data_IF_023779859278
#
_entry.id   IF_023779859278
#
_cell.length_a   1.000
_cell.length_b   1.000
_cell.length_c   1.000
_cell.angle_alpha   90.00
_cell.angle_beta   90.00
_cell.angle_gamma   90.00
#
_symmetry.space_group_name_H-M   'P 1'
#
loop_
_entity.id
_entity.type
_entity.pdbx_description
1 polymer ?
#
# COMPACT_ATOMS: atom_id res chain seq x y z
N UNK A 1 -26.53 57.09 41.06
CA UNK A 1 -25.32 55.72 40.35
C UNK A 1 -25.96 54.50 40.31
N UNK A 2 -25.95 54.17 38.79
CA UNK A 2 -26.46 53.00 38.19
C UNK A 2 -25.20 51.72 38.03
N UNK A 3 -25.55 50.86 38.79
CA UNK A 3 -24.96 49.61 38.78
C UNK A 3 -25.14 48.49 37.52
N UNK A 4 -24.25 49.28 36.18
CA UNK A 4 -24.47 48.00 35.37
C UNK A 4 -24.31 46.54 35.61
N UNK A 5 -24.83 45.90 35.77
CA UNK A 5 -24.68 44.62 35.77
C UNK A 5 -24.11 43.86 34.26
N UNK A 6 -23.15 43.71 33.90
CA UNK A 6 -22.36 42.69 33.17
C UNK A 6 -22.81 41.73 32.84
N UNK A 7 -23.81 41.10 32.35
CA UNK A 7 -24.35 39.76 32.29
C UNK A 7 -23.20 38.85 31.32
N UNK A 8 -22.32 38.38 32.15
CA UNK A 8 -20.82 37.31 31.51
C UNK A 8 -21.77 36.62 30.63
N UNK A 9 -22.39 36.47 29.85
CA UNK A 9 -22.87 35.11 29.07
C UNK A 9 -21.96 34.97 28.42
N UNK A 10 -21.37 33.88 29.23
CA UNK A 10 -20.58 32.18 29.02
C UNK A 10 -21.28 31.56 28.02
N UNK A 11 -21.23 32.09 26.74
CA UNK A 11 -21.82 31.37 25.84
C UNK A 11 -20.22 30.48 25.17
N UNK A 12 -19.75 29.56 25.95
CA UNK A 12 -18.75 28.69 25.72
C UNK A 12 -18.94 28.17 24.01
N UNK A 13 -18.54 28.44 23.70
CA UNK A 13 -18.41 28.04 21.94
C UNK A 13 -18.15 26.57 22.31
N UNK A 14 -18.68 25.54 22.87
CA UNK A 14 -19.01 23.87 22.55
C UNK A 14 -18.92 24.09 21.17
N UNK A 15 -18.29 23.33 20.45
CA UNK A 15 -18.17 22.76 19.28
C UNK A 15 -19.36 21.72 19.03
N UNK A 16 -20.73 22.25 18.44
CA UNK A 16 -21.56 21.57 18.31
C UNK A 16 -22.00 19.96 17.67
N UNK A 17 -20.27 19.60 17.34
CA UNK A 17 -20.15 17.98 16.89
C UNK A 17 -19.48 17.18 17.55
N UNK A 18 -19.53 17.18 19.03
CA UNK A 18 -18.40 16.53 19.77
C UNK A 18 -18.62 14.96 19.72
N UNK A 19 -19.66 14.50 18.71
CA UNK A 19 -19.77 13.15 17.95
C UNK A 19 -19.14 12.80 16.61
N UNK A 20 -19.22 13.90 16.04
CA UNK A 20 -18.07 13.62 14.68
C UNK A 20 -16.48 13.58 14.97
N UNK A 21 -16.55 14.71 16.17
CA UNK A 21 -14.81 14.81 16.35
C UNK A 21 -14.23 13.83 17.46
N UNK A 22 -15.32 13.31 18.24
CA UNK A 22 -15.05 11.53 18.98
C UNK A 22 -14.79 10.61 18.12
N UNK A 23 -15.62 10.40 16.90
CA UNK A 23 -15.55 9.00 15.64
C UNK A 23 -14.02 9.52 15.23
N UNK A 24 -13.96 11.14 14.80
CA UNK A 24 -12.72 11.09 13.87
C UNK A 24 -11.26 10.92 14.46
N UNK A 25 -11.02 11.56 16.03
CA UNK A 25 -10.27 10.58 16.75
C UNK A 25 -10.05 9.28 16.44
N UNK A 26 -11.29 8.66 16.80
CA UNK A 26 -10.75 7.03 17.49
C UNK A 26 -10.45 6.68 15.73
N UNK A 27 -11.05 6.86 14.88
CA UNK A 27 -10.28 6.50 13.36
C UNK A 27 -8.85 7.02 13.49
N UNK A 28 -8.37 7.75 13.98
CA UNK A 28 -6.84 8.56 13.90
C UNK A 28 -6.25 7.52 14.50
N UNK A 29 -6.47 7.17 15.97
CA UNK A 29 -6.07 6.50 16.79
C UNK A 29 -5.99 4.86 16.45
N UNK A 30 -7.09 4.88 15.46
CA UNK A 30 -7.09 3.33 15.50
C UNK A 30 -6.08 3.21 13.71
N UNK A 31 -6.02 4.02 13.09
CA UNK A 31 -5.25 3.87 12.22
C UNK A 31 -3.57 3.83 12.70
N UNK A 32 -3.19 4.99 13.61
CA UNK A 32 -1.96 4.89 13.96
C UNK A 32 -2.10 3.43 14.95
N UNK A 33 -2.63 2.42 15.25
CA UNK A 33 -2.35 1.89 16.23
C UNK A 33 -2.22 0.45 14.81
N UNK A 34 -2.86 0.64 14.17
CA UNK A 34 -2.67 -0.74 13.18
C UNK A 34 -1.24 -0.39 12.37
N UNK A 35 -0.95 0.84 12.16
CA UNK A 35 0.42 1.21 11.69
C UNK A 35 1.43 1.06 12.64
N UNK A 36 1.08 1.12 13.72
CA UNK A 36 2.38 1.21 14.60
C UNK A 36 2.50 -0.22 14.96
N UNK A 37 1.38 -1.05 15.51
CA UNK A 37 1.03 -2.35 16.24
C UNK A 37 0.98 -3.17 15.02
N UNK A 38 0.51 -3.21 13.82
CA UNK A 38 0.33 -4.44 12.60
C UNK A 38 1.36 -4.30 11.78
N UNK A 39 0.93 -3.03 10.87
CA UNK A 39 1.44 -3.18 9.70
C UNK A 39 3.28 -2.31 9.51
N UNK A 40 3.89 -1.53 10.46
CA UNK A 40 5.26 -1.52 10.29
C UNK A 40 5.98 -2.16 11.08
N UNK A 41 5.13 -3.20 12.18
CA UNK A 41 6.50 -4.70 12.31
C UNK A 41 6.22 -5.49 11.61
N UNK A 42 5.28 -5.62 10.56
CA UNK A 42 5.35 -6.68 9.45
C UNK A 42 6.06 -6.16 8.25
N UNK A 43 5.93 -5.26 7.90
CA UNK A 43 7.08 -4.86 6.98
C UNK A 43 8.12 -4.37 7.56
N UNK A 44 8.62 -4.42 8.63
CA UNK A 44 9.79 -4.99 9.07
C UNK A 44 10.31 -6.24 8.98
N UNK A 45 9.40 -6.89 9.22
CA UNK A 45 10.08 -8.06 9.13
C UNK A 45 10.02 -9.13 7.34
N UNK A 46 8.75 -8.47 6.68
CA UNK A 46 8.98 -8.58 5.30
C UNK A 46 10.55 -8.42 4.70
N UNK A 47 10.94 -6.76 5.20
CA UNK A 47 12.31 -6.84 4.82
C UNK A 47 13.50 -7.28 4.85
N UNK A 48 13.34 -7.85 6.17
CA UNK A 48 14.20 -8.41 6.92
C UNK A 48 14.07 -9.98 6.00
N UNK A 49 13.28 -10.40 5.42
CA UNK A 49 13.10 -11.46 5.10
C UNK A 49 13.56 -11.47 3.76
N UNK A 50 13.40 -10.07 3.10
CA UNK A 50 13.50 -9.60 1.58
C UNK A 50 15.19 -9.38 1.95
N UNK A 51 15.75 -8.76 2.38
CA UNK A 51 16.93 -9.10 2.40
C UNK A 51 18.00 -10.63 3.02
N UNK A 52 17.42 -11.09 3.66
CA UNK A 52 18.21 -12.57 3.64
C UNK A 52 17.98 -13.51 2.97
N UNK A 53 16.88 -13.32 2.04
CA UNK A 53 16.31 -14.57 1.32
C UNK A 53 16.69 -14.14 -0.09
N UNK A 54 17.24 -12.98 -0.77
CA UNK A 54 17.56 -12.50 -1.51
C UNK A 54 19.61 -12.65 -1.31
N UNK A 55 19.75 -12.46 -0.33
CA UNK A 55 21.32 -12.57 -0.09
C UNK A 55 21.80 -14.08 -0.53
N UNK A 56 20.66 -14.93 0.28
CA UNK A 56 21.23 -16.62 0.14
C UNK A 56 20.63 -16.92 -1.21
N UNK A 57 19.98 -16.05 -1.78
CA UNK A 57 19.60 -16.49 -3.42
C UNK A 57 21.09 -16.33 -4.02
N UNK A 58 21.72 -14.85 -4.38
CA UNK A 58 22.19 -15.02 -4.68
C UNK A 58 24.24 -15.31 -4.20
N UNK A 59 24.18 -15.81 -3.38
CA UNK A 59 24.99 -16.94 -2.56
C UNK A 59 25.03 -17.96 -3.31
N UNK A 60 23.94 -18.65 -3.60
CA UNK A 60 23.37 -19.93 -3.90
C UNK A 60 24.17 -19.31 -5.46
N UNK A 61 23.43 -18.69 -6.85
CA UNK A 61 24.10 -18.49 -7.50
C UNK A 61 25.58 -18.08 -7.96
N UNK A 62 25.92 -17.80 -6.73
CA UNK A 62 27.58 -17.06 -6.99
C UNK A 62 28.12 -18.37 -6.62
N UNK A 63 27.60 -19.58 -6.16
CA UNK A 63 28.56 -20.94 -6.03
C UNK A 63 27.96 -21.87 -7.19
N UNK A 64 26.86 -21.77 -7.95
CA UNK A 64 26.35 -22.73 -9.72
C UNK A 64 27.20 -22.25 -10.44
N UNK A 65 27.66 -20.41 -10.45
CA UNK A 65 28.56 -20.41 -11.56
C UNK A 65 30.01 -20.74 -11.58
N UNK A 66 30.32 -20.98 -10.10
CA UNK A 66 31.82 -20.93 -9.94
C UNK A 66 32.50 -22.55 -10.17
N UNK A 67 31.92 -23.10 -11.22
CA UNK A 67 32.42 -24.87 -11.69
C UNK A 67 33.53 -25.03 -12.60
N UNK A 68 33.92 -25.06 -12.35
CA UNK A 68 35.25 -25.82 -13.88
C UNK A 68 34.69 -27.06 -13.97
N UNK A 69 33.96 -27.56 -15.49
CA UNK A 69 33.41 -28.48 -15.94
C UNK A 69 34.60 -29.16 -17.05
N UNK A 70 35.29 -30.51 -16.88
CA UNK A 70 36.43 -31.22 -16.96
C UNK A 70 35.45 -31.81 -18.63
N UNK A 71 34.74 -32.14 -18.61
CA UNK A 71 33.98 -32.84 -20.20
C UNK A 71 32.14 -31.90 -20.17
N UNK A 72 31.55 -32.49 -21.53
CA UNK A 72 30.14 -32.42 -21.54
C UNK A 72 29.38 -33.01 -20.69
N UNK A 73 29.49 -34.01 -20.39
CA UNK A 73 28.74 -34.75 -19.62
C UNK A 73 28.42 -34.96 -17.84
N UNK A 74 29.94 -34.05 -17.71
CA UNK A 74 30.10 -33.49 -16.21
C UNK A 74 28.76 -32.13 -16.40
N UNK A 75 29.37 -31.10 -17.52
CA UNK A 75 28.40 -29.87 -17.66
C UNK A 75 27.13 -30.31 -17.49
N UNK A 76 26.34 -31.08 -18.36
CA UNK A 76 24.94 -31.25 -18.08
C UNK A 76 24.53 -32.07 -17.41
N UNK A 77 25.44 -32.84 -16.69
CA UNK A 77 24.87 -33.64 -15.14
C UNK A 77 24.79 -32.45 -13.99
N UNK A 78 25.74 -31.15 -14.20
CA UNK A 78 25.88 -29.71 -13.66
C UNK A 78 24.66 -29.36 -13.94
N UNK A 79 23.95 -29.16 -15.18
CA UNK A 79 22.98 -28.16 -15.04
C UNK A 79 21.76 -28.75 -14.40
N UNK A 80 21.79 -30.14 -14.92
CA UNK A 80 20.19 -30.64 -14.05
C UNK A 80 20.57 -30.84 -12.24
N UNK A 81 21.76 -30.87 -12.07
CA UNK A 81 21.97 -30.77 -10.57
C UNK A 81 21.81 -29.58 -10.13
N UNK A 82 22.32 -28.46 -10.83
CA UNK A 82 21.64 -26.99 -10.23
C UNK A 82 20.84 -26.50 -10.30
N UNK A 83 19.76 -27.14 -11.13
CA UNK A 83 18.48 -26.70 -11.41
C UNK A 83 17.74 -27.51 -10.51
N UNK A 84 17.87 -28.65 -9.46
CA UNK A 84 17.74 -29.23 -8.69
C UNK A 84 18.19 -28.46 -7.05
N UNK A 85 19.30 -27.59 -7.67
CA UNK A 85 19.61 -27.16 -6.29
C UNK A 85 18.76 -25.71 -5.66
N UNK A 86 18.68 -25.21 -7.33
CA UNK A 86 17.50 -24.08 -7.64
C UNK A 86 16.03 -24.05 -6.47
N UNK A 87 15.65 -25.07 -7.14
CA UNK A 87 14.36 -26.13 -6.44
C UNK A 87 14.29 -25.86 -4.91
N UNK A 88 15.70 -27.15 -4.54
CA UNK A 88 16.18 -27.27 -3.05
C UNK A 88 15.48 -25.86 -2.44
N UNK A 89 16.92 -24.94 -2.79
CA UNK A 89 16.19 -23.51 -1.92
C UNK A 89 15.26 -22.77 -1.53
N UNK A 90 13.81 -22.84 -2.89
CA UNK A 90 12.89 -22.30 -2.73
C UNK A 90 11.65 -22.94 -2.02
N UNK A 91 12.28 -24.37 -1.88
CA UNK A 91 11.60 -25.95 -1.34
C UNK A 91 12.08 -25.93 0.10
N UNK A 92 13.02 -24.89 1.09
CA UNK A 92 13.05 -24.32 2.05
C UNK A 92 12.03 -23.61 2.62
N UNK A 93 11.52 -24.55 4.50
CA UNK A 93 10.55 -24.19 5.33
C UNK A 93 10.86 -22.61 5.45
N UNK A 94 11.75 -22.17 5.50
CA UNK A 94 12.28 -20.34 5.90
C UNK A 94 11.88 -19.60 4.46
N UNK A 95 12.08 -20.05 3.13
CA UNK A 95 11.95 -19.60 2.22
C UNK A 95 10.88 -18.96 1.80
N UNK A 96 9.49 -20.34 2.01
CA UNK A 96 8.10 -20.33 2.00
C UNK A 96 7.64 -20.14 0.58
N UNK A 97 8.59 -20.68 -0.64
CA UNK A 97 7.79 -20.36 -1.72
C UNK A 97 6.63 -21.03 -2.31
N UNK A 98 5.75 -20.28 -3.23
CA UNK A 98 4.42 -20.79 -3.32
C UNK A 98 4.41 -22.09 -4.87
N UNK A 99 3.80 -22.20 -4.61
CA UNK A 99 3.68 -24.01 -5.45
C UNK A 99 3.59 -23.67 -6.60
N UNK A 100 3.41 -22.45 -7.50
CA UNK A 100 4.16 -22.05 -9.02
C UNK A 100 5.80 -21.91 -9.43
N UNK A 101 6.14 -21.94 -7.94
CA UNK A 101 7.66 -21.90 -8.64
C UNK A 101 8.36 -23.34 -8.93
N UNK A 102 7.96 -24.42 -8.07
CA UNK A 102 7.86 -26.04 -8.55
C UNK A 102 7.28 -26.28 -10.08
N UNK A 103 7.98 -26.21 -11.19
CA UNK A 103 6.84 -26.50 -12.11
C UNK A 103 7.49 -27.91 -13.07
N UNK A 104 7.07 -28.76 -13.61
CA UNK A 104 7.37 -29.74 -14.43
C UNK A 104 6.73 -29.72 -15.63
N UNK A 105 6.85 -30.43 -16.86
CA UNK A 105 5.79 -30.94 -17.92
C UNK A 105 5.69 -31.86 -17.62
N UNK A 106 4.05 -32.28 -17.32
CA UNK A 106 3.35 -33.42 -16.94
C UNK A 106 3.15 -34.41 -18.32
N UNK A 107 3.10 -35.71 -18.12
CA UNK A 107 2.61 -36.34 -19.38
C UNK A 107 1.46 -35.70 -20.46
N UNK A 108 0.57 -35.24 -20.31
CA UNK A 108 -0.03 -34.00 -21.26
C UNK A 108 0.34 -33.30 -21.98
N UNK A 109 1.85 -33.18 -21.77
CA UNK A 109 2.57 -31.76 -22.37
C UNK A 109 2.64 -30.98 -21.39
N UNK A 110 1.44 -30.44 -20.38
CA UNK A 110 1.50 -29.02 -20.01
C UNK A 110 2.61 -29.18 -18.46
N UNK A 111 2.22 -27.68 -17.95
CA UNK A 111 2.59 -27.32 -16.83
C UNK A 111 2.18 -27.97 -15.66
N UNK A 112 2.58 -28.89 -15.01
CA UNK A 112 1.82 -29.44 -13.71
C UNK A 112 2.95 -28.47 -12.66
N UNK A 113 2.83 -28.64 -11.14
CA UNK A 113 3.54 -28.46 -9.82
C UNK A 113 3.38 -29.76 -8.90
N UNK A 114 4.52 -29.77 -8.49
CA UNK A 114 5.03 -30.82 -7.74
C UNK A 114 4.03 -30.70 -6.24
N UNK A 115 4.15 -31.47 -5.89
CA UNK A 115 2.67 -31.67 -4.30
C UNK A 115 3.71 -31.38 -3.17
N UNK A 116 3.03 -30.86 -2.08
CA UNK A 116 3.41 -30.18 -1.14
C UNK A 116 4.49 -31.53 -0.34
N UNK A 117 4.35 -33.09 -0.20
CA UNK A 117 4.81 -33.80 0.00
C UNK A 117 6.37 -34.19 -1.12
N UNK A 118 5.90 -33.97 -2.39
CA UNK A 118 7.37 -33.61 -3.27
C UNK A 118 8.29 -32.60 -3.03
N UNK A 119 7.33 -31.59 -2.66
CA UNK A 119 8.54 -30.38 -2.31
C UNK A 119 9.17 -30.75 -0.85
N UNK A 120 8.49 -31.59 -0.04
CA UNK A 120 9.61 -31.61 1.16
C UNK A 120 10.85 -32.69 0.71
N UNK A 121 10.25 -33.81 -0.11
CA UNK A 121 11.39 -34.27 -0.62
C UNK A 121 12.68 -33.67 -1.69
N UNK A 122 12.34 -32.44 -2.41
CA UNK A 122 12.97 -31.41 -2.90
C UNK A 122 13.86 -30.28 -1.68
N UNK A 123 13.43 -30.23 -0.42
CA UNK A 123 13.90 -29.43 0.54
C UNK A 123 14.89 -30.25 0.79
N UNK A 124 14.67 -32.00 1.80
CA UNK A 124 15.67 -32.23 2.11
C UNK A 124 16.50 -33.65 1.20
N UNK A 125 16.94 -33.04 0.31
CA UNK A 125 17.92 -34.01 -0.98
C UNK A 125 19.03 -33.26 -0.92
N UNK A 126 20.09 -34.37 -0.90
CA UNK A 126 21.51 -34.15 -0.68
C UNK A 126 21.95 -33.82 -2.21
N UNK A 127 23.09 -32.95 -2.37
CA UNK A 127 24.11 -32.99 -3.73
C UNK A 127 24.41 -34.73 -3.57
N UNK A 128 24.91 -35.35 -4.56
CA UNK A 128 25.20 -36.51 -4.85
C UNK A 128 24.50 -37.79 -4.47
N UNK A 129 23.27 -37.80 -4.02
CA UNK A 129 22.06 -38.59 -3.60
C UNK A 129 21.52 -38.75 -4.97
N UNK A 130 20.58 -39.96 -4.98
CA UNK A 130 19.68 -39.75 -6.45
C UNK A 130 18.87 -38.64 -6.03
N UNK A 131 18.17 -38.28 -7.16
CA UNK A 131 17.29 -37.09 -7.22
C UNK A 131 16.05 -37.73 -6.70
N UNK A 132 15.23 -36.34 -5.90
CA UNK A 132 14.36 -36.64 -4.87
C UNK A 132 13.09 -37.08 -5.25
N UNK A 133 12.85 -36.75 -6.52
CA UNK A 133 11.18 -37.45 -7.69
C UNK A 133 12.00 -38.09 -8.34
N UNK A 134 11.24 -39.78 -7.95
CA UNK A 134 11.28 -40.60 -9.09
C UNK A 134 10.23 -40.12 -10.83
N UNK A 135 11.17 -40.15 -11.81
CA UNK A 135 10.65 -40.30 -13.07
C UNK A 135 10.06 -39.56 -13.32
N UNK A 136 10.77 -37.98 -13.06
CA UNK A 136 11.22 -36.84 -13.05
C UNK A 136 12.91 -36.71 -13.53
N UNK A 137 12.98 -36.17 -15.30
CA UNK A 137 14.51 -35.83 -15.59
C UNK A 137 14.35 -34.12 -15.95
N UNK A 138 15.67 -33.97 -16.13
CA UNK A 138 15.82 -32.76 -16.37
C UNK A 138 16.26 -32.84 -18.33
N UNK A 139 15.34 -32.10 -18.83
CA UNK A 139 15.46 -31.38 -20.43
C UNK A 139 16.92 -30.43 -20.42
N UNK A 140 17.57 -30.12 -21.36
CA UNK A 140 18.04 -29.25 -21.94
C UNK A 140 17.41 -28.52 -22.81
N UNK A 141 17.03 -27.11 -23.05
CA UNK A 141 15.62 -26.71 -24.13
C UNK A 141 16.66 -26.49 -25.33
N UNK A 142 17.77 -25.65 -24.80
CA UNK A 142 18.83 -25.08 -25.82
C UNK A 142 20.10 -27.06 -26.10
N UNK A 143 19.53 -27.31 -27.43
CA UNK A 143 20.19 -28.42 -28.18
C UNK A 143 21.79 -28.42 -27.47
N UNK A 144 22.55 -28.72 -26.49
CA UNK A 144 23.82 -29.18 -26.20
C UNK A 144 24.37 -29.80 -27.18
N UNK A 145 23.84 -30.97 -27.90
CA UNK A 145 24.59 -31.78 -29.23
C UNK A 145 24.65 -30.88 -30.28
N UNK A 146 23.82 -30.06 -30.75
CA UNK A 146 24.26 -28.65 -31.79
C UNK A 146 25.68 -27.89 -31.05
N UNK A 147 25.94 -27.34 -30.04
CA UNK A 147 27.13 -26.93 -29.38
C UNK A 147 27.91 -27.91 -28.33
N UNK A 148 28.78 -28.61 -28.85
CA UNK A 148 29.28 -29.76 -28.37
C UNK A 148 30.17 -29.20 -27.45
N UNK A 149 31.23 -28.37 -27.47
CA UNK A 149 31.94 -27.25 -26.84
C UNK A 149 31.26 -26.38 -26.10
N UNK A 150 30.23 -26.36 -25.99
CA UNK A 150 29.40 -24.98 -25.02
C UNK A 150 29.40 -25.19 -23.64
N UNK A 151 30.49 -25.50 -22.78
CA UNK A 151 30.42 -26.08 -21.22
C UNK A 151 29.21 -25.10 -20.66
N UNK A 152 29.26 -23.95 -20.79
CA UNK A 152 28.70 -22.95 -20.00
C UNK A 152 27.30 -23.07 -20.35
N UNK A 153 26.78 -23.00 -21.96
CA UNK A 153 25.15 -23.43 -21.98
C UNK A 153 24.57 -25.33 -21.37
N UNK A 154 25.98 -26.07 -21.46
CA UNK A 154 25.33 -27.06 -20.76
C UNK A 154 25.00 -27.60 -19.38
N UNK A 155 25.62 -26.81 -18.55
CA UNK A 155 25.69 -26.58 -17.48
C UNK A 155 24.58 -25.35 -16.86
N UNK A 156 24.29 -24.69 -17.44
CA UNK A 156 23.24 -23.53 -16.99
C UNK A 156 22.33 -24.15 -16.24
N UNK A 157 21.71 -23.99 -15.25
CA UNK A 157 20.38 -24.68 -14.77
C UNK A 157 19.01 -23.63 -15.76
N UNK A 158 18.88 -22.24 -16.01
CA UNK A 158 18.04 -21.73 -17.00
C UNK A 158 18.22 -22.28 -18.11
N UNK A 159 19.24 -23.69 -18.36
CA UNK A 159 18.72 -24.10 -19.57
C UNK A 159 17.58 -25.80 -19.17
N UNK A 160 17.48 -25.83 -18.11
CA UNK A 160 16.95 -27.18 -17.92
C UNK A 160 15.25 -27.04 -17.60
N UNK A 161 14.25 -27.62 -18.03
CA UNK A 161 13.32 -27.96 -17.83
C UNK A 161 13.09 -29.30 -16.91
N UNK A 162 12.19 -29.32 -15.85
CA UNK A 162 11.99 -30.97 -15.64
C UNK A 162 10.68 -31.20 -16.27
N UNK A 163 10.57 -32.32 -16.61
CA UNK A 163 9.49 -33.22 -17.14
C UNK A 163 9.22 -34.52 -16.53
N UNK A 164 8.03 -35.17 -16.72
CA UNK A 164 8.16 -36.73 -16.17
C UNK A 164 8.81 -37.56 -17.45
N UNK A 165 9.20 -38.50 -17.41
CA UNK A 165 10.15 -39.14 -18.11
C UNK A 165 9.09 -39.97 -19.47
N UNK A 166 7.78 -39.75 -19.57
CA UNK A 166 6.97 -39.91 -20.71
C UNK A 166 7.34 -38.56 -21.52
N UNK A 167 6.73 -37.42 -20.85
CA UNK A 167 6.75 -36.08 -21.58
C UNK A 167 8.09 -35.56 -21.59
N UNK A 168 9.22 -35.78 -21.33
CA UNK A 168 10.36 -35.45 -22.21
C UNK A 168 10.59 -36.16 -23.29
N UNK A 169 10.14 -37.64 -23.38
CA UNK A 169 10.72 -38.66 -24.87
C UNK A 169 9.18 -37.70 -25.44
N UNK A 170 8.16 -37.57 -25.08
CA UNK A 170 6.92 -37.05 -26.19
C UNK A 170 6.64 -35.70 -26.62
N UNK A 171 7.01 -34.91 -25.51
CA UNK A 171 6.69 -33.30 -25.52
C UNK A 171 8.00 -32.23 -26.24
N UNK A 172 8.86 -32.95 -25.06
CA UNK A 172 9.78 -32.14 -25.43
C UNK A 172 11.07 -32.60 -26.39
N UNK A 173 10.72 -34.05 -26.89
CA UNK A 173 12.00 -34.18 -27.85
C UNK A 173 10.96 -34.97 -28.96
N UNK A 174 9.17 -34.87 -29.05
CA UNK A 174 8.73 -35.03 -30.24
C UNK A 174 8.84 -36.81 -30.53
N UNK A 175 9.40 -37.44 -29.24
CA UNK A 175 9.17 -38.89 -29.31
C UNK A 175 10.99 -38.95 -29.82
N UNK A 176 11.82 -38.14 -30.16
CA UNK A 176 13.46 -38.38 -30.83
C UNK A 176 13.98 -37.38 -29.69
N UNK A 177 15.28 -38.18 -28.93
CA UNK A 177 16.06 -37.52 -28.42
C UNK A 177 16.76 -36.86 -29.09
N UNK A 178 16.95 -36.85 -30.57
CA UNK A 178 17.64 -35.95 -31.18
C UNK A 178 16.61 -34.35 -31.90
N UNK A 179 15.13 -34.58 -31.59
CA UNK A 179 14.43 -33.22 -32.02
C UNK A 179 15.52 -32.13 -31.06
N UNK A 180 14.86 -31.08 -31.50
CA UNK A 180 15.02 -29.66 -30.95
C UNK A 180 13.48 -29.65 -30.37
N UNK A 181 13.55 -29.03 -28.64
CA UNK A 181 12.35 -28.41 -27.59
C UNK A 181 11.62 -27.67 -28.58
N UNK A 182 10.63 -27.63 -28.85
CA UNK A 182 9.36 -26.87 -29.48
C UNK A 182 9.39 -25.76 -28.86
N UNK A 183 9.24 -24.38 -29.37
CA UNK A 183 9.63 -22.94 -29.08
C UNK A 183 8.34 -22.46 -28.31
N UNK A 184 7.09 -23.45 -28.25
CA UNK A 184 6.34 -22.66 -27.36
C UNK A 184 6.25 -23.42 -25.26
N UNK A 185 7.64 -24.58 -25.44
CA UNK A 185 8.02 -24.47 -23.87
C UNK A 185 8.76 -23.91 -23.53
N UNK A 186 9.66 -22.87 -24.55
CA UNK A 186 10.51 -21.98 -23.90
C UNK A 186 10.00 -20.89 -23.08
N UNK A 187 9.10 -20.40 -23.16
CA UNK A 187 7.91 -19.57 -22.73
C UNK A 187 7.36 -20.79 -21.17
N UNK A 188 6.96 -21.51 -21.12
CA UNK A 188 7.27 -21.88 -19.82
C UNK A 188 7.77 -22.47 -19.06
N UNK A 189 9.39 -22.38 -19.16
CA UNK A 189 10.18 -22.01 -18.05
C UNK A 189 10.40 -20.56 -17.54
N UNK A 190 10.27 -21.09 -15.94
CA UNK A 190 10.36 -19.70 -15.16
C UNK A 190 11.54 -19.93 -14.73
N UNK A 191 12.81 -18.69 -14.74
CA UNK A 191 13.51 -17.87 -14.63
C UNK A 191 13.90 -18.31 -13.23
N UNK A 192 15.37 -18.58 -12.43
CA UNK A 192 15.51 -18.68 -10.88
C UNK A 192 15.53 -16.85 -10.61
N UNK A 193 15.30 -15.91 -11.23
CA UNK A 193 15.14 -14.46 -10.93
C UNK A 193 13.36 -14.08 -10.50
N UNK A 194 12.93 -15.11 -12.04
CA UNK A 194 11.38 -15.15 -11.64
C UNK A 194 10.82 -15.94 -10.23
N UNK A 195 11.38 -16.94 -10.01
CA UNK A 195 11.16 -17.61 -9.39
C UNK A 195 11.11 -16.91 -7.41
N UNK A 196 12.46 -16.42 -7.43
CA UNK A 196 13.08 -15.03 -6.59
C UNK A 196 11.73 -14.14 -6.14
N UNK A 197 11.51 -13.43 -7.81
CA UNK A 197 10.16 -12.66 -7.64
C UNK A 197 8.90 -12.85 -7.13
N UNK A 198 8.04 -14.37 -7.75
CA UNK A 198 7.16 -14.73 -7.27
C UNK A 198 7.25 -15.11 -5.83
N UNK A 199 8.34 -15.57 -5.11
CA UNK A 199 8.13 -15.78 -3.85
C UNK A 199 8.10 -14.64 -2.92
N UNK A 200 8.95 -13.81 -3.09
CA UNK A 200 8.65 -11.88 -2.71
C UNK A 200 7.62 -11.77 -2.77
N UNK A 201 7.40 -11.88 -3.92
CA UNK A 201 5.62 -11.21 -3.65
C UNK A 201 4.60 -12.61 -3.45
N UNK A 202 4.61 -13.22 -2.73
CA UNK A 202 4.15 -14.45 -1.92
C UNK A 202 4.02 -14.25 -0.17
N UNK A 203 5.39 -13.74 -0.27
CA UNK A 203 5.69 -13.57 1.17
C UNK A 203 5.02 -12.34 1.60
N UNK A 204 5.32 -11.13 1.29
CA UNK A 204 4.69 -9.80 1.28
C UNK A 204 3.27 -9.96 1.14
N UNK A 205 2.35 -10.60 0.14
CA UNK A 205 1.14 -10.93 0.53
C UNK A 205 0.24 -11.28 1.76
N UNK A 206 1.53 -12.60 2.29
CA UNK A 206 1.56 -13.19 3.23
C UNK A 206 1.44 -12.78 5.17
N UNK A 207 2.71 -11.66 4.85
CA UNK A 207 3.42 -11.61 6.24
C UNK A 207 2.58 -9.70 6.22
N UNK A 208 2.39 -9.00 5.36
CA UNK A 208 2.13 -7.74 4.97
C UNK A 208 0.22 -7.51 4.48
N UNK A 209 -0.39 -7.30 5.82
CA UNK A 209 -2.24 -7.40 5.62
C UNK A 209 -2.45 -6.60 4.12
N UNK A 210 -2.96 -7.26 3.10
CA UNK A 210 -3.78 -6.43 2.13
C UNK A 210 -4.31 -5.08 2.62
N UNK A 211 -4.72 -4.66 1.38
CA UNK A 211 -5.63 -3.45 1.10
C UNK A 211 -7.04 -3.73 2.27
N UNK A 212 -7.59 -5.05 1.71
CA UNK A 212 -8.73 -5.06 2.30
C UNK A 212 -8.85 -5.65 3.85
N UNK A 213 -7.54 -6.14 4.49
CA UNK A 213 -7.91 -6.78 5.81
C UNK A 213 -7.32 -5.58 6.38
N UNK A 214 -6.15 -4.67 6.10
CA UNK A 214 -5.95 -3.27 6.67
C UNK A 214 -7.21 -2.49 7.09
N UNK A 215 -7.95 -2.46 5.40
CA UNK A 215 -8.98 -1.94 5.60
C UNK A 215 -10.61 -2.22 6.57
N UNK A 216 -10.54 -3.67 6.75
CA UNK A 216 -11.28 -4.34 7.68
C UNK A 216 -10.56 -4.02 9.15
N UNK A 217 -9.68 -3.85 9.87
CA UNK A 217 -8.89 -3.92 10.98
C UNK A 217 -9.46 -2.49 11.64
N UNK A 218 -9.02 -1.52 10.33
CA UNK A 218 -9.31 -0.01 10.46
C UNK A 218 -10.75 -0.06 10.80
N UNK A 219 -11.67 0.08 9.94
CA UNK A 219 -12.83 0.30 10.04
C UNK A 219 -13.48 -0.81 11.41
N UNK A 220 -13.08 -1.74 11.97
CA UNK A 220 -13.15 -2.32 13.01
C UNK A 220 -13.36 -1.91 14.56
N UNK A 221 -11.92 -1.50 14.17
CA UNK A 221 -10.89 -0.73 15.37
C UNK A 221 -11.45 0.68 15.45
N UNK A 222 -12.50 1.60 14.58
CA UNK A 222 -12.84 2.64 14.31
C UNK A 222 -14.10 2.47 15.62
N UNK A 223 -15.26 1.31 14.68
CA UNK A 223 -16.27 1.07 14.96
C UNK A 223 -16.47 0.46 16.37
N UNK A 224 -15.15 -0.32 17.24
CA UNK A 224 -15.07 -0.87 18.67
C UNK A 224 -14.66 0.57 19.52
N UNK A 225 -13.49 1.39 19.14
CA UNK A 225 -13.07 2.26 19.83
C UNK A 225 -14.18 3.32 20.02
N UNK A 226 -14.71 3.66 19.60
CA UNK A 226 -16.23 4.64 19.45
C UNK A 226 -16.97 4.54 20.19
N UNK A 227 -17.73 2.92 19.83
CA UNK A 227 -18.81 2.45 20.72
C UNK A 227 -18.37 2.14 22.60
N UNK A 228 -16.95 2.17 22.51
CA UNK A 228 -16.41 1.92 23.93
C UNK A 228 -16.29 2.95 24.69
N UNK A 229 -15.83 4.53 23.62
CA UNK A 229 -15.87 5.60 24.65
C UNK A 229 -17.12 5.89 24.63
N UNK A 230 -18.39 5.98 23.64
CA UNK A 230 -19.57 6.49 23.79
C UNK A 230 -20.44 5.92 24.93
N UNK A 231 -19.72 4.53 25.04
CA UNK A 231 -20.60 3.58 26.51
C UNK A 231 -19.90 4.07 27.57
N UNK A 232 -18.80 4.04 27.62
CA UNK A 232 -18.38 5.00 29.03
C UNK A 232 -18.66 6.07 29.21
N UNK A 233 -19.05 7.62 28.31
CA UNK A 233 -19.44 8.98 28.32
C UNK A 233 -21.00 8.52 29.10
N UNK A 234 -21.09 7.47 28.39
CA UNK A 234 -23.08 7.13 28.50
C UNK A 234 -23.03 6.23 30.02
N UNK A 235 -22.81 5.67 30.17
CA UNK A 235 -22.68 4.74 32.31
C UNK A 235 -21.89 6.36 33.14
N UNK A 236 -21.24 7.02 32.66
CA UNK A 236 -20.92 7.84 33.26
C UNK A 236 -22.39 9.04 34.06
N UNK A 237 -22.73 9.31 32.75
CA UNK A 237 -23.90 10.46 32.71
C UNK A 237 -25.33 9.42 33.39
N UNK A 238 -25.36 7.74 33.21
CA UNK A 238 -26.40 6.95 33.60
C UNK A 238 -26.31 6.93 35.52
N UNK A 239 -24.98 6.95 35.78
CA UNK A 239 -24.48 6.56 37.09
C UNK A 239 -25.45 7.20 37.99
N UNK A 240 -25.64 8.92 38.18
CA UNK A 240 -26.46 9.67 38.49
C UNK A 240 -28.29 9.77 38.18
N UNK A 241 -28.62 8.69 37.18
CA UNK A 241 -30.39 8.72 36.35
C UNK A 241 -30.91 7.57 37.83
N UNK A 242 -32.29 8.45 38.13
CA UNK A 242 -32.79 7.96 38.89
C UNK A 242 -33.75 6.30 38.08
N UNK A 243 -33.48 5.99 36.72
CA UNK A 243 -34.22 4.76 36.78
C UNK A 243 -33.34 3.28 37.33
N UNK A 244 -34.38 2.73 36.92
CA UNK A 244 -33.54 1.42 37.37
C UNK A 244 -32.97 0.78 36.22
N UNK A 245 -31.74 -0.50 36.74
CA UNK A 245 -30.33 -0.21 35.92
C UNK A 245 -30.71 -1.88 34.86
N UNK A 246 -31.97 -2.23 34.91
CA UNK A 246 -32.46 -2.77 33.74
C UNK A 246 -32.58 -1.85 32.69
N UNK A 247 -32.89 -0.80 32.89
CA UNK A 247 -33.75 0.36 31.76
C UNK A 247 -32.26 1.13 31.08
N UNK A 248 -31.28 1.15 32.07
CA UNK A 248 -30.25 1.98 31.99
C UNK A 248 -29.43 1.02 30.95
N UNK A 249 -29.19 -0.23 31.05
CA UNK A 249 -28.51 -1.79 30.48
C UNK A 249 -28.93 -1.63 29.25
N UNK A 250 -30.39 -1.40 29.04
CA UNK A 250 -31.07 -1.74 27.64
C UNK A 250 -30.79 -0.05 26.80
N UNK A 251 -30.83 1.24 27.21
CA UNK A 251 -30.23 2.56 26.57
C UNK A 251 -28.87 1.95 26.23
N UNK A 252 -27.70 1.90 27.13
CA UNK A 252 -26.63 1.42 26.79
C UNK A 252 -26.32 -0.17 25.83
N UNK A 253 -26.87 -0.90 26.04
CA UNK A 253 -26.83 -1.57 24.63
C UNK A 253 -27.31 -1.41 23.16
N UNK A 254 -28.45 -0.60 23.32
CA UNK A 254 -29.15 0.13 22.07
C UNK A 254 -27.90 0.78 21.55
N UNK A 255 -28.11 2.20 22.48
CA UNK A 255 -26.69 2.99 22.08
C UNK A 255 -25.52 2.39 21.18
N UNK A 256 -24.38 1.57 22.08
CA UNK A 256 -23.55 0.51 21.69
C UNK A 256 -23.58 0.15 20.25
N UNK A 257 -24.86 -0.51 20.22
CA UNK A 257 -24.92 -1.12 18.71
C UNK A 257 -25.37 0.43 17.96
N UNK A 258 -26.00 1.36 18.36
CA UNK A 258 -25.91 2.42 17.05
C UNK A 258 -24.53 3.03 16.92
N UNK A 259 -23.62 2.94 18.34
CA UNK A 259 -22.36 3.45 18.26
C UNK A 259 -21.27 2.98 16.90
N UNK A 260 -21.60 1.50 17.63
CA UNK A 260 -20.89 0.55 16.53
C UNK A 260 -20.98 0.70 14.97
N UNK A 261 -22.48 0.89 14.61
CA UNK A 261 -22.52 0.99 13.27
C UNK A 261 -22.18 2.20 12.80
N UNK A 262 -22.23 3.73 13.29
CA UNK A 262 -21.97 4.83 13.23
C UNK A 262 -20.24 4.80 12.86
N UNK A 263 -19.58 4.38 13.96
CA UNK A 263 -18.50 4.27 13.73
C UNK A 263 -17.90 3.46 12.72
N UNK A 264 -18.29 2.61 12.27
CA UNK A 264 -18.13 1.35 11.06
C UNK A 264 -18.43 2.25 9.68
N UNK A 265 -19.27 2.75 9.82
CA UNK A 265 -19.73 3.50 8.26
C UNK A 265 -18.67 4.96 8.42
N UNK A 266 -18.67 5.45 9.38
CA UNK A 266 -17.43 6.68 9.22
C UNK A 266 -16.11 5.90 9.13
N UNK A 267 -15.53 4.90 10.05
CA UNK A 267 -14.01 4.45 9.58
C UNK A 267 -14.16 4.21 8.30
N UNK A 268 -15.00 3.68 7.33
CA UNK A 268 -15.29 3.21 6.35
C UNK A 268 -14.91 4.44 5.11
N UNK A 269 -15.79 5.34 5.52
CA UNK A 269 -15.28 6.91 4.87
C UNK A 269 -13.73 7.54 5.45
N UNK A 270 -13.66 7.21 6.42
CA UNK A 270 -12.02 7.71 6.79
C UNK A 270 -11.37 6.75 6.17
N UNK A 271 -10.91 5.68 6.10
CA UNK A 271 -10.15 4.06 5.45
C UNK A 271 -10.26 5.10 3.59
N UNK A 272 -11.53 4.51 2.76
CA UNK A 272 -11.80 5.10 1.46
C UNK A 272 -10.90 6.30 1.04
N UNK A 273 -11.28 7.58 2.00
CA UNK A 273 -10.48 8.75 1.74
C UNK A 273 -8.98 8.85 2.33
N UNK A 274 -8.53 8.08 2.91
CA UNK A 274 -7.43 7.92 2.98
C UNK A 274 -6.30 7.01 1.93
N UNK A 275 -7.13 5.90 1.53
CA UNK A 275 -6.38 5.07 0.34
C UNK A 275 -6.28 5.91 -0.94
N UNK A 276 -7.64 6.15 -0.88
CA UNK A 276 -7.85 7.54 -2.34
C UNK A 276 -6.67 8.73 -2.21
N UNK A 277 -6.33 9.48 -1.47
CA UNK A 277 -5.49 10.58 -1.12
C UNK A 277 -4.15 9.94 -1.48
N UNK A 278 -4.18 9.05 -0.18
CA UNK A 278 -2.77 8.10 -0.42
C UNK A 278 -2.46 7.55 -1.95
N UNK A 279 -3.09 6.90 -2.58
CA UNK A 279 -3.08 6.92 -4.39
C UNK A 279 -3.03 8.16 -5.11
N UNK A 280 -3.64 8.95 -5.21
CA UNK A 280 -3.73 10.63 -5.53
C UNK A 280 -2.17 11.15 -5.53
N UNK A 281 -1.78 10.77 -3.93
CA UNK A 281 -0.62 11.66 -3.92
C UNK A 281 0.89 11.22 -4.41
N UNK A 282 0.91 9.38 -4.30
CA UNK A 282 1.85 8.54 -4.92
C UNK A 282 2.40 8.97 -6.33
N UNK A 283 1.10 9.18 -7.06
CA UNK A 283 1.14 9.87 -8.16
C UNK A 283 2.22 11.69 -8.09
N UNK A 284 2.30 11.58 -7.16
CA UNK A 284 3.16 13.11 -6.67
C UNK A 284 4.34 12.32 -6.12
N UNK A 285 5.35 12.73 -7.21
CA UNK A 285 6.64 12.61 -6.68
C UNK A 285 7.25 13.56 -5.91
N UNK A 286 7.23 14.16 -4.92
CA UNK A 286 7.77 14.93 -4.32
C UNK A 286 9.24 15.12 -3.50
N UNK A 287 10.18 15.22 -4.18
CA UNK A 287 11.59 15.62 -3.49
C UNK A 287 11.69 15.91 -2.51
N UNK A 288 11.18 16.36 -1.83
CA UNK A 288 11.67 17.56 -0.84
C UNK A 288 10.25 17.14 0.10
N UNK A 289 8.93 16.62 -0.21
CA UNK A 289 7.83 15.98 1.23
C UNK A 289 8.15 14.93 1.59
N UNK A 290 8.57 14.69 2.69
CA UNK A 290 8.84 13.45 3.11
C UNK A 290 7.22 12.74 3.45
N UNK A 291 7.22 11.17 3.68
CA UNK A 291 6.47 9.97 3.44
C UNK A 291 5.45 10.77 4.20
N UNK A 292 6.15 11.41 5.77
CA UNK A 292 5.57 11.55 6.74
C UNK A 292 4.59 12.94 6.21
N UNK A 293 4.57 13.71 5.38
CA UNK A 293 3.44 14.84 4.95
C UNK A 293 2.61 14.08 4.34
N UNK A 294 2.43 13.36 3.44
CA UNK A 294 1.64 12.62 2.67
C UNK A 294 0.29 11.84 3.37
N UNK A 295 1.06 11.14 4.76
CA UNK A 295 0.14 10.67 5.32
C UNK A 295 -0.48 11.64 6.11
N UNK A 296 -0.27 12.55 6.86
CA UNK A 296 -1.06 13.69 7.32
C UNK A 296 -1.54 14.50 6.70
N UNK A 297 -1.50 14.23 5.05
CA UNK A 297 -2.53 14.82 4.38
C UNK A 297 -3.66 14.46 3.83
N UNK A 298 -3.42 12.50 4.07
CA UNK A 298 -4.37 12.05 3.50
C UNK A 298 -5.38 11.51 5.31
N UNK A 299 -5.01 11.60 6.31
CA UNK A 299 -5.34 11.60 7.78
C UNK A 299 -5.93 12.57 8.33
N UNK A 300 -5.61 13.49 7.52
CA UNK A 300 -6.19 15.12 7.95
C UNK A 300 -7.33 14.93 6.84
N UNK A 301 -7.42 14.99 5.77
CA UNK A 301 -8.67 14.55 4.62
C UNK A 301 -9.80 13.58 5.15
N UNK A 302 -9.57 12.69 5.83
CA UNK A 302 -10.32 11.50 6.18
C UNK A 302 -10.50 12.53 7.50
N UNK A 303 -10.21 12.57 8.81
CA UNK A 303 -11.06 13.90 9.44
C UNK A 303 -11.85 14.39 9.19
N UNK A 304 -11.49 15.26 7.97
CA UNK A 304 -12.58 16.02 7.60
C UNK A 304 -14.00 15.11 6.99
N UNK A 305 -13.67 14.57 6.09
CA UNK A 305 -14.69 13.65 5.57
C UNK A 305 -15.77 12.73 6.47
N UNK A 306 -15.17 12.75 7.75
CA UNK A 306 -16.16 11.93 8.78
C UNK A 306 -16.68 12.91 9.43
N UNK A 307 -16.04 14.42 9.27
CA UNK A 307 -16.69 15.06 10.63
C UNK A 307 -17.49 15.80 9.25
N UNK A 308 -17.50 15.99 8.03
CA UNK A 308 -18.51 16.81 7.71
C UNK A 308 -19.57 15.43 6.98
N UNK A 309 -19.72 14.30 7.18
CA UNK A 309 -20.43 13.26 6.90
C UNK A 309 -21.10 13.24 8.22
N UNK A 310 -20.81 13.47 9.27
CA UNK A 310 -20.85 12.81 10.62
C UNK A 310 -22.17 14.21 10.61
N UNK A 311 -21.96 15.62 10.32
CA UNK A 311 -22.88 16.89 10.35
C UNK A 311 -23.87 16.43 9.53
N UNK A 312 -23.58 16.22 8.23
CA UNK A 312 -24.83 15.91 7.49
C UNK A 312 -25.60 14.59 8.06
N UNK A 313 -25.14 13.49 8.18
CA UNK A 313 -26.31 12.76 9.29
C UNK A 313 -26.92 13.24 10.39
N UNK A 314 -26.43 14.14 11.18
CA UNK A 314 -26.59 15.21 12.27
C UNK A 314 -28.30 15.98 11.28
N UNK A 315 -27.88 16.60 10.47
CA UNK A 315 -28.81 17.46 9.63
C UNK A 315 -29.66 16.46 9.66
N UNK A 316 -29.76 15.02 8.68
CA UNK A 316 -30.80 14.37 8.02
C UNK A 316 -31.81 14.21 9.50
N UNK A 317 -30.97 13.57 10.23
CA UNK A 317 -31.68 13.22 11.91
C UNK A 317 -32.42 14.37 12.73
N UNK A 318 -31.77 15.34 12.34
CA UNK A 318 -32.48 16.97 13.25
C UNK A 318 -33.69 16.76 12.16
N UNK A 319 -33.90 16.88 10.92
CA UNK A 319 -35.09 17.39 9.76
C UNK A 319 -35.91 16.48 9.99
N UNK A 320 -35.80 14.96 10.22
CA UNK A 320 -36.44 13.71 10.22
C UNK A 320 -37.51 14.17 11.99
N UNK A 321 -36.74 14.57 12.67
CA UNK A 321 -37.71 14.75 13.84
C UNK A 321 -38.16 16.42 14.27
N UNK A 322 -38.51 16.84 12.82
CA UNK A 322 -38.76 18.18 12.77
C UNK A 322 -38.17 19.23 13.30
N UNK A 323 -37.41 19.17 13.09
CA UNK A 323 -36.55 20.54 13.39
C UNK A 323 -36.60 21.10 12.08
N UNK A 324 -36.70 22.72 12.24
CA UNK A 324 -36.83 23.40 10.92
C UNK A 324 -35.58 23.59 9.91
N UNK A 325 -35.97 23.37 8.79
CA UNK A 325 -35.09 22.81 7.77
C UNK A 325 -33.67 24.46 7.61
N UNK A 326 -33.90 25.29 7.72
CA UNK A 326 -33.14 26.49 7.96
C UNK A 326 -32.14 26.53 9.39
N UNK A 327 -32.86 25.49 10.25
CA UNK A 327 -32.35 25.99 11.65
C UNK A 327 -31.50 25.05 11.45
N UNK A 328 -31.85 23.59 11.01
CA UNK A 328 -31.06 22.66 10.72
C UNK A 328 -29.75 22.78 10.13
N UNK A 329 -29.92 23.39 8.43
CA UNK A 329 -28.75 23.96 8.03
C UNK A 329 -27.62 24.40 8.50
N UNK A 330 -28.17 26.07 9.58
CA UNK A 330 -27.56 26.76 9.53
C UNK A 330 -26.80 25.82 11.07
N UNK A 331 -27.05 24.71 11.96
CA UNK A 331 -26.32 23.82 12.63
C UNK A 331 -25.13 23.44 11.42
N UNK A 332 -25.31 22.79 10.64
CA UNK A 332 -24.44 21.62 9.51
C UNK A 332 -23.58 22.82 8.74
N UNK A 333 -24.21 24.04 8.49
CA UNK A 333 -23.04 25.14 8.07
C UNK A 333 -21.99 25.72 9.06
N UNK A 334 -22.43 25.55 10.65
CA UNK A 334 -21.41 26.36 11.19
C UNK A 334 -20.25 24.54 11.85
N UNK A 335 -20.90 23.61 11.53
CA UNK A 335 -20.11 22.60 11.57
C UNK A 335 -19.08 22.31 10.87
N UNK A 336 -19.50 22.81 9.39
CA UNK A 336 -18.45 22.90 8.38
C UNK A 336 -17.75 23.56 8.02
N UNK A 337 -17.99 25.13 8.58
CA UNK A 337 -17.26 25.84 8.66
C UNK A 337 -16.15 25.88 9.96
N UNK A 338 -16.56 25.06 10.91
CA UNK A 338 -15.48 24.87 12.09
C UNK A 338 -14.42 23.52 11.63
N UNK A 339 -15.16 22.80 10.76
CA UNK A 339 -14.32 21.28 9.98
C UNK A 339 -13.42 21.69 8.91
N UNK A 340 -13.38 22.77 7.98
CA UNK A 340 -12.92 23.19 7.21
C UNK A 340 -12.04 24.15 7.59
N UNK A 341 -12.32 24.90 8.41
CA UNK A 341 -11.22 25.94 9.50
C UNK A 341 -10.26 25.02 9.73
N UNK A 342 -10.29 24.07 10.99
CA UNK A 342 -9.46 22.56 11.78
C UNK A 342 -9.07 22.15 10.45
N UNK A 343 -9.19 21.74 9.66
CA UNK A 343 -8.19 21.21 8.56
C UNK A 343 -7.41 21.99 7.83
N UNK A 344 -7.91 23.45 7.10
CA UNK A 344 -7.14 24.39 6.39
C UNK A 344 -6.16 24.85 8.07
N UNK A 345 -6.34 24.80 9.42
CA UNK A 345 -5.20 25.34 9.86
C UNK A 345 -4.21 24.30 10.34
N UNK A 346 -4.56 22.45 10.37
CA UNK A 346 -3.38 21.92 9.97
C UNK A 346 -3.09 21.80 9.06
N UNK A 347 -3.11 21.99 7.57
CA UNK A 347 -2.69 21.81 6.80
C UNK A 347 -1.78 23.19 6.29
N UNK A 348 -2.49 24.15 7.07
CA UNK A 348 -1.30 26.06 7.18
C UNK A 348 -0.17 25.45 8.39
N UNK A 349 -0.01 24.49 9.40
CA UNK A 349 1.04 24.31 9.86
C UNK A 349 2.16 22.96 9.27
N UNK A 350 1.55 22.56 8.08
CA UNK A 350 2.11 21.31 7.62
C UNK A 350 2.92 21.77 6.26
N UNK A 351 2.16 22.33 5.54
CA UNK A 351 2.43 22.53 4.23
C UNK A 351 2.79 24.35 3.87
N UNK A 352 2.63 25.15 4.75
CA UNK A 352 2.35 26.23 4.98
C UNK A 352 1.26 27.28 4.65
N UNK A 353 0.86 28.60 4.86
CA UNK A 353 -0.39 29.17 5.08
C UNK A 353 -1.05 29.27 3.30
N UNK A 354 -0.06 29.58 2.20
CA UNK A 354 -0.86 30.04 0.87
C UNK A 354 -1.08 28.70 0.35
N UNK A 355 -0.80 27.47 0.70
CA UNK A 355 -1.62 26.41 0.08
C UNK A 355 -2.94 26.13 1.03
N UNK A 356 -2.59 25.98 2.12
CA UNK A 356 -4.34 26.00 2.79
C UNK A 356 -5.02 27.25 3.21
N UNK A 357 -4.75 28.14 2.05
CA UNK A 357 -5.73 29.13 1.70
C UNK A 357 -6.44 29.08 0.77
N UNK A 358 -6.06 28.13 -0.27
CA UNK A 358 -6.90 28.09 -1.24
C UNK A 358 -7.40 26.76 -1.24
N UNK A 359 -7.25 25.79 -0.72
CA UNK A 359 -7.89 24.61 -0.06
C UNK A 359 -9.04 25.12 0.34
N UNK A 360 -8.91 26.13 1.45
CA UNK A 360 -10.14 25.97 2.48
C UNK A 360 -10.76 27.26 1.58
N UNK A 361 -10.69 27.98 0.94
CA UNK A 361 -11.71 28.86 -0.41
C UNK A 361 -12.17 28.08 -1.26
N UNK A 362 -12.06 26.82 -1.49
CA UNK A 362 -12.44 26.14 -2.50
C UNK A 362 -13.03 24.64 -2.18
N UNK A 363 -12.57 24.62 -0.94
CA UNK A 363 -13.88 23.09 -0.52
C UNK A 363 -14.80 24.18 0.35
N UNK A 364 -14.70 24.93 1.00
CA UNK A 364 -15.64 25.71 1.58
C UNK A 364 -16.89 26.30 0.30
N UNK A 365 -16.49 27.20 -0.21
CA UNK A 365 -16.98 27.74 -1.91
C UNK A 365 -18.22 26.64 -2.39
N UNK A 366 -17.68 25.39 -3.06
CA UNK A 366 -17.97 24.41 -3.55
C UNK A 366 -18.96 23.76 -2.48
N UNK A 367 -18.56 23.52 -1.25
CA UNK A 367 -19.10 23.03 -0.42
C UNK A 367 -20.48 23.36 0.52
N UNK A 368 -20.66 24.86 -0.07
CA UNK A 368 -21.62 25.83 0.58
C UNK A 368 -22.81 26.43 -0.08
N UNK A 369 -22.54 25.21 -1.52
CA UNK A 369 -23.40 25.40 -2.28
C UNK A 369 -24.70 24.41 -2.19
N UNK A 370 -26.23 25.18 -2.58
CA UNK A 370 -27.10 24.60 -1.23
C UNK A 370 -27.89 23.18 -2.10
N UNK A 371 -27.47 22.64 -1.46
CA UNK A 371 -28.48 21.62 -2.15
C UNK A 371 -29.16 20.99 -0.78
N UNK A 372 -30.62 20.77 -1.15
CA UNK A 372 -31.79 20.04 -0.14
C UNK A 372 -31.69 18.54 0.41
N UNK A 373 -30.84 17.94 -0.58
CA UNK A 373 -30.84 16.62 -0.13
C UNK A 373 -29.77 16.30 0.43
N UNK A 374 -28.22 17.17 0.61
CA UNK A 374 -27.14 16.48 1.44
C UNK A 374 -26.00 15.65 0.43
N UNK A 375 -26.65 14.83 0.28
CA UNK A 375 -25.81 14.12 -1.28
C UNK A 375 -25.25 14.43 -1.70
N UNK A 376 -25.55 15.64 -2.28
CA UNK A 376 -24.56 16.34 -3.29
C UNK A 376 -23.35 17.09 -2.86
N UNK A 377 -23.86 17.24 -1.51
CA UNK A 377 -22.47 17.76 -0.70
C UNK A 377 -21.99 16.89 -0.13
N UNK A 378 -21.60 15.63 -0.26
CA UNK A 378 -20.64 14.84 0.44
C UNK A 378 -20.34 14.37 -1.44
N UNK A 379 -20.99 14.20 -2.16
CA UNK A 379 -20.32 14.15 -3.90
C UNK A 379 -19.36 15.31 -3.96
N UNK A 380 -20.02 16.72 -3.51
CA UNK A 380 -18.68 17.90 -3.69
C UNK A 380 -17.85 17.48 -3.28
N UNK A 381 -17.95 17.68 -1.82
CA UNK A 381 -16.77 17.54 -1.22
C UNK A 381 -15.36 16.71 -1.61
N UNK A 382 -16.11 15.28 -1.65
CA UNK A 382 -15.30 14.27 -2.51
C UNK A 382 -14.44 15.09 -3.89
N UNK A 383 -14.94 15.49 -4.99
CA UNK A 383 -14.77 16.11 -6.27
C UNK A 383 -14.00 17.66 -5.67
N UNK A 384 -14.08 18.55 -4.64
CA UNK A 384 -13.47 19.42 -4.15
C UNK A 384 -11.95 19.11 -3.61
N UNK A 385 -12.38 17.93 -3.14
CA UNK A 385 -11.28 17.86 -2.23
C UNK A 385 -10.03 17.12 -3.24
N UNK A 386 -10.21 15.77 -4.49
CA UNK A 386 -10.08 15.94 -5.75
C UNK A 386 -9.25 16.49 -6.32
N UNK A 387 -10.26 17.76 -6.95
CA UNK A 387 -9.78 18.67 -7.41
C UNK A 387 -8.71 19.74 -6.88
N UNK A 388 -8.51 19.56 -5.25
CA UNK A 388 -7.37 20.73 -4.58
C UNK A 388 -6.20 19.62 -4.74
N UNK A 389 -6.19 18.24 -4.76
CA UNK A 389 -5.14 17.38 -4.62
C UNK A 389 -4.49 17.53 -6.06
N UNK A 390 -5.10 17.68 -7.48
CA UNK A 390 -5.00 18.23 -8.69
C UNK A 390 -4.43 19.25 -8.73
N UNK A 391 -4.84 20.72 -8.01
CA UNK A 391 -4.32 21.67 -7.70
C UNK A 391 -2.95 21.90 -7.09
N UNK A 392 -2.84 21.13 -5.93
CA UNK A 392 -1.63 21.40 -5.39
C UNK A 392 -0.61 20.46 -6.07
N UNK A 393 -0.99 19.33 -7.30
CA UNK A 393 -0.09 19.21 -8.16
C UNK A 393 0.60 20.42 -8.96
N UNK A 394 -0.57 21.18 -9.95
CA UNK A 394 0.21 22.11 -10.78
C UNK A 394 1.01 23.13 -9.90
N UNK A 395 0.47 23.52 -8.68
CA UNK A 395 1.25 24.80 -7.75
C UNK A 395 2.73 24.44 -7.97
N UNK A 396 2.72 22.38 -7.43
CA UNK A 396 4.01 22.37 -7.27
C UNK A 396 4.76 22.16 -8.43
N UNK A 397 4.39 21.84 -9.78
CA UNK A 397 4.92 21.65 -10.81
C UNK A 397 5.49 22.99 -11.23
N UNK A 398 4.90 24.02 -11.00
CA UNK A 398 5.13 25.49 -10.86
C UNK A 398 6.29 25.32 -10.34
N UNK A 399 5.90 25.03 -8.96
CA UNK A 399 7.45 25.18 -8.31
C UNK A 399 8.90 24.63 -7.98
N UNK A 400 8.64 23.36 -9.21
CA UNK A 400 9.79 22.96 -9.33
C UNK A 400 10.41 23.53 -10.88
N UNK A 401 9.36 24.16 -11.74
CA UNK A 401 9.81 24.86 -12.76
C UNK A 401 10.71 26.25 -12.48
N UNK A 402 10.20 26.78 -11.45
CA UNK A 402 10.67 28.19 -10.76
C UNK A 402 12.24 27.22 -10.17
N UNK A 403 12.23 26.56 -9.30
CA UNK A 403 13.44 26.22 -8.86
C UNK A 403 14.64 25.46 -9.94
N UNK A 404 14.09 24.83 -10.61
CA UNK A 404 15.20 24.34 -11.58
C UNK A 404 15.79 25.91 -12.83
N UNK A 405 14.65 26.59 -13.33
CA UNK A 405 14.44 28.08 -13.79
C UNK A 405 15.97 29.07 -12.35
N UNK A 406 15.58 29.16 -11.61
CA UNK A 406 16.61 29.45 -10.45
C UNK A 406 17.46 28.96 -10.51
N UNK A 407 17.74 27.59 -10.70
CA UNK A 407 19.37 26.81 -10.31
C UNK A 407 19.63 26.85 -11.46
N UNK A 408 19.28 27.02 -13.02
CA UNK A 408 19.94 27.19 -13.94
C UNK A 408 20.39 28.97 -14.24
N UNK A 409 19.68 29.66 -14.10
CA UNK A 409 19.93 30.95 -13.48
C UNK A 409 21.27 31.49 -12.85
N UNK A 410 21.23 30.73 -11.62
CA UNK A 410 22.27 31.01 -10.54
C UNK A 410 23.69 30.07 -11.31
N UNK A 411 23.83 29.17 -11.92
CA UNK A 411 24.83 28.43 -12.79
C UNK A 411 24.84 28.72 -14.06
N UNK A 412 24.27 30.02 -14.92
CA UNK A 412 24.28 30.82 -15.80
C UNK A 412 25.25 32.24 -14.94
N UNK A 413 24.82 32.72 -14.30
CA UNK A 413 25.32 33.83 -13.16
C UNK A 413 26.74 33.23 -12.77
N UNK A 414 26.81 31.84 -12.43
CA UNK A 414 27.94 31.47 -11.85
C UNK A 414 28.87 31.40 -13.10
N UNK A 415 28.71 30.68 -14.00
CA UNK A 415 29.31 30.77 -15.68
C UNK A 415 30.10 32.58 -16.08
N UNK A 416 29.08 33.47 -16.11
CA UNK A 416 28.86 34.41 -16.19
C UNK A 416 30.11 35.54 -15.55
N UNK A 417 30.38 34.79 -14.19
CA UNK A 417 31.22 35.34 -12.84
C UNK A 417 32.09 35.09 -13.18
N UNK A 418 32.64 33.44 -13.47
CA UNK A 418 33.81 33.08 -13.50
C UNK A 418 34.22 32.73 -14.78
N UNK A 419 33.62 32.93 -15.78
CA UNK A 419 33.92 32.63 -17.47
C UNK A 419 34.22 34.27 -17.95
N UNK A 420 35.02 34.86 -18.61
CA UNK A 420 34.49 35.73 -19.39
C UNK A 420 35.10 35.23 -20.37
N UNK A 421 33.89 35.57 -21.69
CA UNK A 421 33.55 35.06 -22.94
C UNK A 421 34.51 36.23 -24.04
N UNK A 422 35.70 35.83 -24.48
CA UNK A 422 36.32 36.83 -24.92
C UNK A 422 35.52 37.05 -25.91
N UNK A 423 36.42 38.01 -26.93
CA UNK A 423 35.38 38.68 -28.45
C UNK A 423 35.36 37.16 -29.11
N UNK A 424 36.32 36.25 -28.66
CA UNK A 424 35.85 34.75 -30.24
C UNK A 424 35.01 33.96 -29.60
N UNK A 425 34.19 34.38 -28.57
CA UNK A 425 33.13 32.82 -27.89
C UNK A 425 33.82 31.76 -27.25
N UNK A 426 35.24 32.31 -26.46
CA UNK A 426 35.78 31.08 -25.76
C UNK A 426 35.39 31.64 -24.12
N UNK A 427 35.29 30.44 -24.01
CA UNK A 427 35.51 30.58 -22.11
C UNK A 427 36.64 30.92 -21.69
N UNK A 428 36.95 32.03 -20.92
CA UNK A 428 38.69 32.41 -20.06
C UNK A 428 38.30 32.45 -18.70
N UNK A 429 38.96 31.40 -18.14
CA UNK A 429 38.69 31.67 -16.62
C UNK A 429 39.32 33.14 -16.29
N UNK A 430 38.60 34.17 -15.50
CA UNK A 430 38.93 35.35 -15.08
C UNK A 430 39.91 35.33 -13.75
N UNK A 431 40.80 35.84 -13.14
CA UNK A 431 41.68 35.80 -12.42
C UNK A 431 41.49 36.56 -11.32
#
# INVERSE_FOLDING_TARGET
MTILRKTRTNQRRSSSNRKGELVATTYIGTQWMADKAIYEPSELEYLNYEEETTGSFQDLMDRLQSSDYTSMDSARNAGVQNEWEVYQFFAQDEVNAPNEVFQFIGNDGKVDYFTDEEIEQIASWERGTPYPIDDIEGHHMEVVHKNPNDFELAADHENILFATSDAHHEHLHAGNFQNETAQEYFGMQTSAQEKLEMTLVHQQSEMIPGVFSYGAISVGGTAALFAITGLVIEGIKLKNDPRPWMVKREELIRQGVSLSVMGGALGLVGYTTNTTFSHLLAGVSLPILEQSFTDILALNGAFLAITVTSGLLKYMYDKKNGMDAEEARQKFESVMKVAVTEFAVFQAIGVGADVATGLASDVLGDALIPDPTGVLIAARLVYSLGKAGMKMNDVYEQKQSLQLCRKERFTQLFYDAFYEIDGQGQPRIGQ
#
